data_IF_745353025644
#
_entry.id   IF_745353025644
#
_cell.length_a   1.000
_cell.length_b   1.000
_cell.length_c   1.000
_cell.angle_alpha   90.00
_cell.angle_beta   90.00
_cell.angle_gamma   90.00
#
_symmetry.space_group_name_H-M   'P 1'
#
loop_
_entity.id
_entity.type
_entity.pdbx_description
1 polymer ?
#
# COMPACT_ATOMS: atom_id res chain seq x y z
N UNK A 1 28.62 22.64 32.23
CA UNK A 1 27.92 21.45 31.67
C UNK A 1 28.57 20.24 30.77
N UNK A 2 28.85 19.27 31.03
CA UNK A 2 29.43 17.86 31.18
C UNK A 2 29.65 17.61 29.39
N UNK A 3 28.38 18.08 28.23
CA UNK A 3 28.93 18.13 27.10
C UNK A 3 28.81 19.43 26.44
N UNK A 4 29.09 19.18 25.43
CA UNK A 4 29.34 20.62 24.17
C UNK A 4 27.83 20.17 22.88
N UNK A 5 27.98 21.36 21.76
CA UNK A 5 26.94 21.05 21.29
C UNK A 5 27.47 20.12 19.98
N UNK A 6 28.49 20.21 19.76
CA UNK A 6 28.92 19.05 18.90
C UNK A 6 28.83 17.61 19.58
N UNK A 7 28.44 17.71 20.63
CA UNK A 7 28.09 16.02 21.53
C UNK A 7 26.44 15.85 20.88
N UNK A 8 25.62 16.95 21.02
CA UNK A 8 23.99 16.60 20.72
C UNK A 8 23.98 16.39 19.25
N UNK A 9 24.96 16.98 18.86
CA UNK A 9 25.07 16.88 16.55
C UNK A 9 24.98 15.63 16.69
N UNK A 10 26.37 14.58 17.23
CA UNK A 10 26.73 13.68 17.44
C UNK A 10 26.06 12.55 18.03
N UNK A 11 24.82 12.79 18.71
CA UNK A 11 24.09 11.97 19.04
C UNK A 11 22.64 11.87 18.09
N UNK A 12 22.66 13.66 17.52
CA UNK A 12 21.44 13.28 16.67
C UNK A 12 21.99 12.73 15.37
N UNK A 13 23.11 13.03 15.38
CA UNK A 13 23.73 12.00 13.68
C UNK A 13 23.62 10.09 14.16
N UNK A 14 23.78 9.89 15.02
CA UNK A 14 23.40 8.71 15.54
C UNK A 14 21.95 7.93 15.65
N UNK A 15 21.28 8.87 16.40
CA UNK A 15 19.81 8.07 16.23
C UNK A 15 19.01 8.95 15.95
N UNK A 16 19.03 9.89 14.80
CA UNK A 16 17.85 10.65 13.66
C UNK A 16 16.91 11.55 14.75
N UNK A 17 16.88 11.36 16.83
CA UNK A 17 16.45 12.13 17.08
C UNK A 17 16.35 13.40 17.10
N UNK A 18 14.92 13.94 17.22
CA UNK A 18 15.22 15.61 17.60
C UNK A 18 16.57 16.01 18.71
N UNK A 19 17.13 17.15 17.82
CA UNK A 19 18.47 18.06 18.86
C UNK A 19 17.60 18.56 20.10
N UNK A 20 16.57 18.81 20.73
CA UNK A 20 16.18 19.21 22.23
C UNK A 20 16.07 17.52 23.20
N UNK A 21 15.21 16.50 22.19
CA UNK A 21 15.37 15.16 22.60
C UNK A 21 17.44 14.85 23.08
N UNK A 22 18.06 15.06 21.99
CA UNK A 22 19.00 14.39 22.49
C UNK A 22 20.07 15.37 23.45
N UNK A 23 19.61 16.78 23.62
CA UNK A 23 20.22 17.77 24.60
C UNK A 23 19.61 16.92 25.95
N UNK A 24 18.02 16.80 26.22
CA UNK A 24 17.76 16.31 27.14
C UNK A 24 18.49 15.24 27.52
N UNK A 25 18.87 14.20 26.97
CA UNK A 25 19.63 12.92 27.25
C UNK A 25 20.68 13.09 27.59
N UNK A 26 21.63 13.65 27.18
CA UNK A 26 23.05 14.40 27.54
C UNK A 26 22.93 14.92 28.79
N UNK A 27 21.73 15.72 28.99
CA UNK A 27 21.74 16.40 30.65
C UNK A 27 21.48 15.46 31.64
N UNK A 28 20.49 14.41 31.56
CA UNK A 28 19.87 13.18 32.20
C UNK A 28 20.94 11.97 32.47
N UNK A 29 21.97 11.57 31.66
CA UNK A 29 22.94 11.24 31.54
C UNK A 29 24.58 11.34 31.69
N UNK A 30 24.58 12.81 32.41
CA UNK A 30 25.85 13.56 32.76
C UNK A 30 26.84 13.73 31.57
N UNK A 31 26.55 13.79 30.29
CA UNK A 31 27.15 14.00 29.18
C UNK A 31 27.83 12.42 28.52
N UNK A 32 26.96 11.63 29.37
CA UNK A 32 27.78 10.24 28.41
C UNK A 32 26.61 9.84 27.42
N UNK A 33 27.43 9.97 26.36
CA UNK A 33 26.40 9.28 24.91
C UNK A 33 26.00 7.90 24.72
N UNK A 34 26.34 6.72 25.37
CA UNK A 34 25.80 5.63 25.48
C UNK A 34 25.05 5.32 26.34
N UNK A 35 24.73 5.89 27.23
CA UNK A 35 23.44 6.04 28.51
C UNK A 35 22.99 7.41 27.63
N UNK A 36 22.94 8.21 26.95
CA UNK A 36 21.73 9.24 26.71
C UNK A 36 21.45 8.17 25.39
N UNK A 37 21.81 7.28 24.70
CA UNK A 37 21.42 6.61 23.96
C UNK A 37 20.20 5.54 24.51
N UNK A 38 20.88 4.81 25.61
CA UNK A 38 19.57 3.57 25.95
C UNK A 38 18.54 4.49 26.65
N UNK A 39 18.90 6.35 27.28
CA UNK A 39 17.71 7.03 27.73
C UNK A 39 16.79 7.39 26.88
N UNK A 40 17.68 7.37 25.69
CA UNK A 40 16.39 8.02 24.25
C UNK A 40 15.94 6.74 23.81
N UNK A 41 16.13 5.44 24.09
CA UNK A 41 15.10 4.44 23.61
C UNK A 41 14.50 3.59 24.35
N UNK A 42 14.67 4.01 26.02
CA UNK A 42 13.43 3.78 26.70
C UNK A 42 12.37 4.56 26.38
N UNK A 43 12.78 6.10 26.72
CA UNK A 43 12.41 7.54 26.31
C UNK A 43 11.22 7.59 24.91
N UNK A 44 11.92 6.82 24.56
CA UNK A 44 10.79 6.41 22.52
C UNK A 44 9.89 5.01 22.90
N UNK A 45 10.07 3.95 23.72
CA UNK A 45 8.95 3.34 24.12
C UNK A 45 7.88 4.18 24.84
N UNK A 46 7.93 4.59 25.94
CA UNK A 46 7.25 5.38 26.04
C UNK A 46 6.16 6.51 25.53
N UNK A 47 7.06 7.36 24.47
CA UNK A 47 6.33 8.37 23.44
C UNK A 47 5.85 7.65 22.35
N UNK A 48 6.48 5.70 22.18
CA UNK A 48 5.29 5.04 21.27
C UNK A 48 4.17 4.83 21.77
N UNK A 49 4.11 4.29 22.76
CA UNK A 49 3.12 4.01 23.71
C UNK A 49 1.63 4.85 23.81
N UNK A 50 2.11 6.31 23.80
CA UNK A 50 0.94 7.51 23.92
C UNK A 50 0.78 7.72 22.78
N UNK A 51 1.36 7.17 21.84
CA UNK A 51 1.16 7.64 20.19
C UNK A 51 0.02 6.66 19.93
N UNK A 52 -0.04 5.50 20.41
CA UNK A 52 -0.13 4.04 19.56
C UNK A 52 -1.70 4.17 19.74
N UNK A 53 -2.24 4.91 20.37
CA UNK A 53 -4.23 5.25 19.58
C UNK A 53 -4.66 6.40 18.65
N UNK A 54 -3.35 7.15 18.11
CA UNK A 54 -3.97 7.70 17.25
C UNK A 54 -4.07 7.38 15.92
N UNK A 55 -5.16 7.65 15.30
CA UNK A 55 -5.13 7.39 14.17
C UNK A 55 -4.12 7.85 12.95
N UNK A 56 -3.60 6.61 12.32
CA UNK A 56 -2.68 6.90 10.85
C UNK A 56 -3.58 6.07 9.69
N UNK A 57 -4.32 7.18 9.43
CA UNK A 57 -4.95 7.11 7.96
C UNK A 57 -3.92 7.78 6.81
N UNK A 58 -2.94 7.90 7.24
CA UNK A 58 -1.79 8.20 6.38
C UNK A 58 -1.08 7.58 6.02
N UNK A 59 0.21 7.54 4.47
CA UNK A 59 1.35 6.63 4.84
C UNK A 59 1.96 6.32 3.50
N UNK A 60 2.26 4.90 3.26
CA UNK A 60 2.59 4.98 1.69
C UNK A 60 2.26 3.10 1.58
N UNK A 61 1.76 2.96 0.75
CA UNK A 61 1.22 1.31 0.09
C UNK A 61 3.26 1.63 -1.04
N UNK A 62 3.89 0.43 -0.46
CA UNK A 62 5.13 0.37 -1.30
C UNK A 62 5.11 -0.88 -2.17
N UNK A 63 5.90 -0.87 -3.22
CA UNK A 63 5.83 -2.18 -4.18
C UNK A 63 7.43 -2.27 -4.00
N UNK A 64 8.05 -3.51 -3.58
CA UNK A 64 9.29 -3.68 -4.05
C UNK A 64 9.59 -5.45 -5.18
N UNK A 65 10.37 -5.20 -6.05
CA UNK A 65 10.73 -6.22 -6.76
C UNK A 65 12.51 -6.44 -6.52
N UNK A 66 12.67 -7.41 -5.95
CA UNK A 66 14.46 -7.79 -5.81
C UNK A 66 15.03 -9.40 -5.68
N UNK A 67 15.72 -9.49 -6.29
CA UNK A 67 15.98 -11.30 -6.84
C UNK A 67 14.94 -12.56 -6.78
N UNK A 68 14.01 -12.23 -7.20
CA UNK A 68 13.12 -12.80 -8.00
C UNK A 68 11.77 -12.54 -6.84
N UNK A 69 11.82 -12.26 -5.55
CA UNK A 69 11.12 -11.74 -4.85
C UNK A 69 10.11 -10.39 -5.00
N UNK A 70 8.74 -10.52 -5.03
CA UNK A 70 7.82 -9.29 -5.33
C UNK A 70 7.32 -9.17 -3.21
N UNK A 71 6.98 -7.83 -3.23
CA UNK A 71 6.67 -7.39 -1.76
C UNK A 71 6.13 -6.31 -2.16
N UNK A 72 4.61 -6.30 -2.07
CA UNK A 72 4.13 -5.47 -1.64
C UNK A 72 3.49 -4.82 -0.11
N UNK A 73 3.72 -3.61 0.62
CA UNK A 73 3.72 -3.31 2.21
C UNK A 73 2.74 -1.80 2.35
N UNK A 74 1.78 -2.47 3.15
CA UNK A 74 1.25 -0.66 3.29
C UNK A 74 1.95 -0.48 4.94
N UNK A 75 2.26 1.04 4.87
CA UNK A 75 2.69 1.52 6.41
C UNK A 75 1.81 2.63 6.46
N UNK A 76 1.28 3.14 7.50
CA UNK A 76 0.43 4.12 8.16
C UNK A 76 1.71 4.98 9.20
N UNK A 77 0.74 6.21 8.66
CA UNK A 77 1.40 7.44 9.90
C UNK A 77 0.27 8.37 9.49
N UNK A 78 0.57 9.59 11.05
CA UNK A 78 -0.58 10.15 11.19
C UNK A 78 -1.06 11.54 9.89
N UNK A 79 -0.06 11.85 9.12
CA UNK A 79 0.21 13.03 8.60
C UNK A 79 0.52 12.73 7.23
N UNK A 80 0.22 13.52 5.98
CA UNK A 80 0.11 13.28 4.39
C UNK A 80 2.13 13.96 4.42
N UNK A 81 2.08 14.51 5.17
CA UNK A 81 3.43 15.18 5.13
C UNK A 81 4.90 14.23 5.87
N UNK A 82 4.51 13.62 6.98
CA UNK A 82 5.47 12.34 7.62
C UNK A 82 5.55 11.79 6.33
N UNK A 83 4.27 11.21 5.33
CA UNK A 83 4.21 10.37 4.06
C UNK A 83 5.14 10.45 3.34
N UNK A 84 5.59 11.77 2.66
CA UNK A 84 6.55 12.00 2.17
C UNK A 84 8.10 12.45 2.36
N UNK A 85 8.11 11.96 3.66
CA UNK A 85 9.59 12.88 4.53
C UNK A 85 9.96 11.37 4.53
N UNK A 86 12.08 11.86 4.24
CA UNK A 86 12.76 10.68 3.83
C UNK A 86 13.16 9.62 4.69
N UNK A 87 12.93 9.59 6.08
CA UNK A 87 13.21 9.38 7.40
C UNK A 87 11.48 7.85 7.06
N UNK A 88 10.63 8.36 7.07
CA UNK A 88 8.91 7.48 6.59
C UNK A 88 9.64 6.38 5.54
N UNK A 89 9.75 7.14 4.07
CA UNK A 89 9.97 6.40 3.24
C UNK A 89 10.85 5.61 2.93
N UNK A 90 12.24 5.81 3.72
CA UNK A 90 13.87 5.23 4.51
C UNK A 90 13.01 3.59 4.99
N UNK A 91 12.16 3.89 6.16
CA UNK A 91 11.38 2.76 7.14
C UNK A 91 10.69 1.97 6.49
N UNK A 92 10.07 2.74 5.50
CA UNK A 92 9.04 1.79 4.48
C UNK A 92 9.52 0.71 3.93
N UNK A 93 10.96 1.15 3.13
CA UNK A 93 11.76 0.81 2.40
C UNK A 93 12.09 -0.54 3.04
N UNK A 94 12.77 -0.41 4.44
CA UNK A 94 13.62 -0.96 4.83
C UNK A 94 12.53 -2.39 5.43
N UNK A 95 11.59 -2.21 5.65
CA UNK A 95 10.16 -3.16 5.66
C UNK A 95 10.24 -3.81 4.82
N UNK A 96 9.89 -3.55 3.87
CA UNK A 96 9.82 -4.24 2.43
C UNK A 96 10.63 -5.07 2.00
N UNK A 97 12.10 -4.98 2.46
CA UNK A 97 13.02 -5.74 2.44
C UNK A 97 13.46 -6.27 3.37
N UNK A 98 12.85 -5.95 4.89
CA UNK A 98 12.53 -7.40 6.02
C UNK A 98 11.64 -8.62 5.04
N UNK A 99 10.56 -8.06 4.77
CA UNK A 99 9.40 -9.28 4.19
C UNK A 99 10.30 -9.85 2.85
N UNK A 100 10.93 -8.94 2.02
CA UNK A 100 11.33 -9.99 0.82
C UNK A 100 12.56 -10.81 1.79
N UNK A 101 13.50 -10.63 2.31
CA UNK A 101 14.49 -11.40 2.57
C UNK A 101 13.83 -12.78 3.88
N UNK A 102 13.34 -12.67 4.83
CA UNK A 102 12.98 -13.70 6.23
C UNK A 102 11.35 -14.03 5.87
N UNK A 103 10.91 -13.87 5.01
CA UNK A 103 9.77 -14.26 4.41
C UNK A 103 8.55 -14.65 5.70
N UNK A 104 8.12 -13.51 6.16
CA UNK A 104 7.30 -13.47 7.59
C UNK A 104 6.11 -14.02 6.97
N UNK A 105 4.90 -14.96 7.82
CA UNK A 105 3.71 -15.28 7.50
C UNK A 105 2.62 -14.06 7.83
N UNK A 106 3.11 -13.46 8.59
CA UNK A 106 2.33 -12.54 9.14
C UNK A 106 2.60 -10.86 9.31
N UNK A 107 1.76 -9.57 9.53
CA UNK A 107 2.65 -8.61 10.67
C UNK A 107 3.01 -9.01 11.95
N UNK A 108 2.52 -10.07 12.74
CA UNK A 108 3.09 -10.03 13.99
C UNK A 108 4.67 -11.14 13.59
N UNK A 109 4.56 -12.09 13.16
CA UNK A 109 5.86 -12.87 12.15
C UNK A 109 6.83 -11.76 12.34
N UNK A 110 6.57 -10.62 11.25
CA UNK A 110 7.25 -9.56 10.77
C UNK A 110 8.18 -8.90 11.76
N UNK A 111 7.06 -8.81 12.97
CA UNK A 111 7.73 -7.58 14.01
C UNK A 111 8.81 -8.29 14.71
N UNK A 112 8.93 -9.96 14.99
CA UNK A 112 10.04 -10.67 15.45
C UNK A 112 11.18 -10.52 14.46
N UNK A 113 10.82 -10.23 13.25
CA UNK A 113 12.16 -10.34 12.20
C UNK A 113 13.20 -9.54 12.55
N UNK A 114 14.53 -9.45 12.33
CA UNK A 114 15.62 -8.65 12.36
C UNK A 114 15.51 -7.82 11.36
N UNK A 115 15.71 -6.52 11.80
CA UNK A 115 15.37 -5.06 11.12
C UNK A 115 16.81 -5.04 10.08
N UNK A 116 16.69 -4.02 9.05
CA UNK A 116 17.89 -4.00 8.01
C UNK A 116 19.21 -3.77 8.46
N UNK A 117 20.34 -4.19 8.52
CA UNK A 117 21.39 -3.46 9.40
C UNK A 117 21.52 -3.40 10.55
N UNK A 118 20.70 -4.13 11.39
CA UNK A 118 20.68 -3.95 12.63
C UNK A 118 20.73 -5.70 13.58
N UNK A 119 21.04 -5.87 14.72
CA UNK A 119 20.81 -7.25 15.41
C UNK A 119 19.36 -6.87 16.25
N UNK A 120 18.78 -5.73 15.90
CA UNK A 120 17.04 -5.61 16.66
C UNK A 120 16.01 -6.05 15.74
N UNK A 121 15.34 -6.34 16.42
CA UNK A 121 13.82 -7.05 15.84
C UNK A 121 13.10 -5.35 14.94
N UNK A 122 12.34 -5.89 14.23
CA UNK A 122 11.39 -4.92 14.00
C UNK A 122 10.52 -3.89 14.90
N UNK A 123 10.17 -4.82 15.77
CA UNK A 123 9.40 -4.36 17.30
C UNK A 123 9.94 -3.72 18.03
N UNK A 124 11.76 -4.05 18.20
CA UNK A 124 12.28 -3.04 18.96
C UNK A 124 13.03 -2.03 18.61
N UNK A 125 13.33 -2.14 17.12
CA UNK A 125 13.25 -0.65 16.61
C UNK A 125 12.10 0.09 16.15
N UNK A 126 10.96 -0.07 16.20
CA UNK A 126 9.62 0.91 16.18
C UNK A 126 9.76 1.55 17.09
N UNK A 127 9.99 1.96 18.49
CA UNK A 127 9.96 2.82 19.53
C UNK A 127 11.19 4.01 18.83
N UNK A 128 11.80 3.42 18.20
CA UNK A 128 13.06 4.98 17.70
C UNK A 128 12.55 5.14 16.72
N UNK A 129 12.13 4.77 15.55
CA UNK A 129 11.72 5.06 14.14
C UNK A 129 10.38 5.78 14.74
N UNK A 130 9.46 5.60 15.98
CA UNK A 130 7.88 6.40 16.02
C UNK A 130 8.60 7.99 16.81
N UNK A 131 9.98 8.08 17.35
CA UNK A 131 10.70 9.27 18.35
C UNK A 131 11.28 9.78 17.31
N UNK A 132 11.82 9.14 16.11
CA UNK A 132 13.03 10.01 15.11
C UNK A 132 11.77 10.47 14.24
N UNK A 133 10.97 10.15 13.66
CA UNK A 133 9.94 10.60 12.89
C UNK A 133 8.87 11.55 13.33
N UNK A 134 8.60 11.14 14.96
CA UNK A 134 7.94 11.85 15.31
C UNK A 134 6.37 11.80 15.35
N UNK A 135 6.03 10.64 14.46
CA UNK A 135 4.59 10.45 15.01
C UNK A 135 4.06 8.54 14.70
N UNK A 136 2.44 8.34 15.14
CA UNK A 136 2.26 6.78 15.41
C UNK A 136 2.65 6.56 13.92
N UNK A 137 3.34 5.15 13.86
CA UNK A 137 3.72 4.66 12.54
C UNK A 137 2.83 3.19 12.42
N UNK A 138 2.09 2.60 12.13
CA UNK A 138 1.83 1.19 11.62
C UNK A 138 1.83 0.55 10.49
N UNK A 139 2.47 -0.78 11.01
CA UNK A 139 2.65 -1.78 9.81
C UNK A 139 1.25 -2.35 9.45
N UNK A 140 0.88 -2.08 8.23
CA UNK A 140 -0.79 -2.67 8.29
C UNK A 140 -0.80 -3.88 7.56
N UNK A 141 -0.47 -4.35 6.57
CA UNK A 141 -0.66 -5.47 5.98
C UNK A 141 0.55 -5.36 4.59
N UNK A 142 0.84 -6.69 4.50
CA UNK A 142 1.75 -7.12 3.34
C UNK A 142 1.45 -8.32 2.65
N UNK A 143 1.56 -8.46 1.05
CA UNK A 143 1.75 -9.39 0.42
C UNK A 143 3.14 -10.03 0.11
N UNK A 144 3.65 -11.00 -0.36
CA UNK A 144 4.46 -11.76 -0.99
C UNK A 144 4.50 -12.47 -1.74
N UNK A 145 5.32 -12.21 -3.15
CA UNK A 145 5.21 -13.45 -4.02
C UNK A 145 6.79 -13.89 -4.22
N UNK A 146 7.19 -15.48 -4.04
CA UNK A 146 8.27 -15.45 -4.53
C UNK A 146 8.39 -16.80 -5.60
N UNK A 147 7.66 -16.82 -5.78
CA UNK A 147 7.37 -17.63 -7.49
C UNK A 147 6.79 -16.96 -8.62
N UNK A 148 7.04 -17.43 -9.77
CA UNK A 148 7.15 -16.72 -10.75
C UNK A 148 7.85 -15.39 -10.87
N UNK A 149 7.50 -14.37 -11.95
CA UNK A 149 7.46 -13.04 -11.98
C UNK A 149 6.92 -11.95 -11.52
N UNK A 150 7.41 -11.66 -10.27
CA UNK A 150 6.67 -10.15 -9.67
C UNK A 150 7.41 -8.71 -10.48
N UNK A 151 5.92 -8.17 -10.58
CA UNK A 151 6.45 -6.57 -11.08
C UNK A 151 5.94 -5.98 -10.25
N UNK A 152 6.53 -4.70 -9.45
CA UNK A 152 5.92 -3.67 -8.43
C UNK A 152 5.52 -2.52 -9.04
N UNK A 153 4.65 -1.82 -9.36
CA UNK A 153 4.38 -0.43 -9.32
C UNK A 153 3.80 0.10 -8.03
N UNK A 154 4.39 1.54 -7.98
CA UNK A 154 3.62 2.47 -7.08
C UNK A 154 3.17 3.96 -7.39
N UNK A 155 1.96 4.24 -7.44
CA UNK A 155 0.94 4.90 -7.72
C UNK A 155 1.25 6.24 -7.25
N UNK A 156 1.02 7.60 -7.47
CA UNK A 156 0.68 8.77 -6.76
C UNK A 156 1.60 8.98 -5.62
N UNK A 157 2.88 8.60 -5.60
CA UNK A 157 4.01 8.60 -4.53
C UNK A 157 3.38 8.11 -3.51
N UNK A 158 3.09 6.87 -3.16
CA UNK A 158 2.60 5.62 -2.57
C UNK A 158 1.02 5.56 -2.28
N UNK A 159 0.30 6.23 -2.60
CA UNK A 159 -1.13 6.59 -2.43
C UNK A 159 -1.35 4.84 -3.25
N UNK A 160 -0.98 4.10 -3.97
CA UNK A 160 -1.31 2.84 -4.01
C UNK A 160 -0.03 2.25 -4.48
N UNK A 161 -0.32 0.89 -3.84
CA UNK A 161 1.25 0.02 -4.55
C UNK A 161 0.07 -1.00 -4.97
N UNK A 162 0.86 -1.53 -6.04
CA UNK A 162 0.48 -2.84 -6.47
C UNK A 162 1.37 -3.72 -7.06
N UNK A 163 1.34 -5.11 -6.79
CA UNK A 163 1.89 -6.57 -7.21
C UNK A 163 1.37 -7.21 -7.91
N UNK A 164 2.13 -7.59 -9.16
CA UNK A 164 1.53 -8.61 -10.32
C UNK A 164 2.18 -9.72 -10.14
N UNK A 165 1.81 -10.54 -10.70
CA UNK A 165 2.67 -12.11 -10.65
C UNK A 165 2.27 -12.45 -11.57
N UNK A 166 3.51 -12.68 -12.73
CA UNK A 166 2.72 -13.68 -14.24
C UNK A 166 3.79 -14.55 -14.33
N UNK A 167 3.28 -15.62 -15.02
CA UNK A 167 4.42 -16.60 -14.79
C UNK A 167 4.97 -16.48 -16.51
N UNK A 168 5.89 -16.53 -16.83
CA UNK A 168 6.88 -15.66 -18.02
C UNK A 168 7.46 -17.92 -18.48
N UNK A 169 7.15 -17.35 -19.80
CA UNK A 169 7.74 -18.43 -20.51
C UNK A 169 9.02 -18.18 -21.93
N UNK A 170 9.94 -18.94 -21.69
CA UNK A 170 10.92 -18.59 -23.37
C UNK A 170 11.59 -17.41 -22.78
N UNK A 171 11.77 -17.19 -21.64
CA UNK A 171 13.51 -16.60 -21.18
C UNK A 171 13.02 -14.89 -21.72
N UNK A 172 11.61 -14.41 -21.64
CA UNK A 172 11.29 -13.25 -21.73
C UNK A 172 11.56 -12.15 -20.82
N UNK A 173 11.89 -10.82 -20.83
CA UNK A 173 11.41 -9.65 -19.71
C UNK A 173 9.99 -9.48 -19.98
N UNK A 174 9.30 -10.26 -18.94
CA UNK A 174 8.08 -9.56 -19.35
C UNK A 174 7.93 -8.09 -18.12
N UNK A 175 9.01 -7.47 -17.36
CA UNK A 175 8.72 -6.12 -16.40
C UNK A 175 7.86 -5.13 -17.27
N UNK A 176 8.27 -4.67 -18.26
CA UNK A 176 6.68 -3.55 -19.01
C UNK A 176 5.88 -4.05 -19.27
N UNK A 177 5.36 -5.59 -19.41
CA UNK A 177 4.09 -5.76 -19.43
C UNK A 177 3.50 -5.86 -17.81
N UNK A 178 4.11 -6.30 -16.91
CA UNK A 178 3.74 -6.29 -15.61
C UNK A 178 3.48 -5.02 -15.15
N UNK A 179 4.34 -4.23 -15.45
CA UNK A 179 4.42 -2.45 -15.34
C UNK A 179 3.09 -1.76 -16.00
N UNK A 180 2.23 -2.22 -17.23
CA UNK A 180 1.55 -1.49 -17.77
C UNK A 180 -0.08 -2.50 -17.28
N UNK A 181 0.19 -3.94 -17.02
CA UNK A 181 -0.92 -4.48 -15.98
C UNK A 181 -1.19 -3.61 -14.41
N UNK A 182 0.02 -3.64 -13.94
CA UNK A 182 -0.30 -2.64 -12.50
C UNK A 182 -0.59 -1.05 -12.78
N UNK A 183 -0.46 -0.35 -13.76
CA UNK A 183 -0.87 0.29 -14.30
C UNK A 183 -2.96 0.65 -14.03
N UNK A 184 -3.16 -0.20 -14.95
CA UNK A 184 -4.46 -0.86 -15.09
C UNK A 184 -4.67 -1.03 -13.52
N UNK A 185 -4.49 -1.88 -13.13
CA UNK A 185 -5.14 -2.19 -11.52
C UNK A 185 -4.80 -1.33 -10.86
N UNK A 186 -3.92 -0.01 -10.97
CA UNK A 186 -3.98 1.13 -9.94
C UNK A 186 -5.18 2.07 -10.40
N UNK A 187 -5.41 2.22 -11.93
CA UNK A 187 -5.99 3.39 -12.11
C UNK A 187 -7.79 2.88 -11.80
N UNK A 188 -8.03 1.36 -12.25
CA UNK A 188 -9.56 1.21 -12.29
C UNK A 188 -10.04 -0.08 -11.44
N UNK A 189 -8.79 -0.29 -10.57
CA UNK A 189 -9.28 -0.92 -9.08
C UNK A 189 -10.21 -2.49 -9.50
N UNK A 190 -10.17 -3.02 -10.55
CA UNK A 190 -10.85 -4.41 -10.75
C UNK A 190 -11.38 -4.88 -9.29
N UNK A 191 -12.61 -5.50 -9.60
CA UNK A 191 -12.85 -6.39 -8.46
C UNK A 191 -12.84 -7.81 -8.42
N UNK A 192 -12.01 -8.38 -10.00
CA UNK A 192 -11.93 -9.31 -10.27
C UNK A 192 -10.68 -9.84 -11.12
N UNK A 193 -9.69 -10.79 -11.13
CA UNK A 193 -8.67 -10.81 -11.80
C UNK A 193 -9.05 -11.07 -13.18
N UNK A 194 -10.42 -12.26 -12.64
CA UNK A 194 -10.82 -12.82 -14.54
C UNK A 194 -12.42 -13.38 -14.14
N UNK A 195 -13.32 -13.43 -15.20
CA UNK A 195 -14.29 -13.38 -15.47
C UNK A 195 -14.52 -14.72 -14.58
N UNK A 196 -13.78 -16.36 -14.91
CA UNK A 196 -13.80 -17.28 -13.70
C UNK A 196 -13.95 -16.55 -12.23
N UNK A 197 -13.63 -16.34 -11.81
CA UNK A 197 -13.50 -15.47 -10.54
C UNK A 197 -15.12 -15.41 -9.68
N UNK A 198 -16.11 -14.62 -10.92
CA UNK A 198 -16.82 -14.51 -10.49
C UNK A 198 -18.17 -15.37 -10.43
N UNK A 199 -18.52 -15.58 -9.18
CA UNK A 199 -19.16 -16.66 -8.88
C UNK A 199 -20.87 -16.08 -9.13
N UNK A 200 -21.35 -17.08 -9.20
CA UNK A 200 -22.94 -17.82 -9.89
C UNK A 200 -24.12 -16.77 -8.73
N UNK A 201 -23.95 -16.68 -7.69
CA UNK A 201 -24.19 -15.50 -6.44
C UNK A 201 -24.40 -14.35 -7.21
N UNK A 202 -23.22 -13.64 -7.18
CA UNK A 202 -22.97 -12.24 -8.05
C UNK A 202 -23.68 -12.46 -9.14
N UNK A 203 -23.25 -13.34 -10.16
CA UNK A 203 -24.02 -12.73 -11.25
C UNK A 203 -25.58 -13.20 -11.33
N UNK A 204 -26.08 -13.75 -10.56
CA UNK A 204 -27.57 -13.33 -9.92
C UNK A 204 -28.33 -12.56 -9.39
N UNK A 205 -27.19 -11.49 -8.36
CA UNK A 205 -27.96 -10.75 -8.24
C UNK A 205 -27.66 -9.35 -9.49
N UNK A 206 -26.76 -9.31 -9.96
CA UNK A 206 -26.44 -8.37 -11.09
C UNK A 206 -27.20 -8.48 -12.02
N UNK A 207 -27.90 -9.73 -12.19
CA UNK A 207 -28.72 -10.30 -13.48
C UNK A 207 -30.27 -9.18 -12.88
N UNK A 208 -30.53 -9.54 -11.39
CA UNK A 208 -31.46 -8.96 -10.80
C UNK A 208 -31.72 -7.86 -10.82
N UNK A 209 -30.75 -6.99 -10.55
CA UNK A 209 -30.08 -5.70 -10.72
C UNK A 209 -30.50 -5.01 -12.52
N UNK A 210 -29.97 -5.50 -13.24
CA UNK A 210 -30.19 -5.63 -14.42
C UNK A 210 -31.85 -5.75 -14.99
N UNK A 211 -32.38 -6.52 -14.36
CA UNK A 211 -34.10 -6.92 -14.44
C UNK A 211 -34.95 -5.85 -13.98
N UNK A 212 -34.68 -4.96 -12.80
CA UNK A 212 -35.90 -4.07 -12.10
C UNK A 212 -34.92 -2.96 -12.49
N UNK A 213 -33.79 -2.66 -13.24
CA UNK A 213 -33.41 -1.28 -13.68
C UNK A 213 -34.34 -1.37 -15.16
N UNK A 214 -34.55 -2.27 -15.61
CA UNK A 214 -35.11 -2.31 -16.91
C UNK A 214 -36.70 -2.34 -16.50
N UNK A 215 -37.06 -2.65 -15.67
CA UNK A 215 -38.61 -2.90 -15.68
C UNK A 215 -38.87 -0.87 -14.80
N UNK A 216 -38.36 -0.22 -14.20
CA UNK A 216 -38.32 1.12 -14.29
C UNK A 216 -38.46 2.10 -15.66
N UNK A 217 -37.87 1.73 -16.92
CA UNK A 217 -38.34 2.02 -17.94
C UNK A 217 -39.18 1.29 -19.03
N UNK A 218 -40.55 2.65 -19.40
CA UNK A 218 -41.75 2.07 -19.78
C UNK A 218 -41.19 1.31 -21.07
N UNK A 219 -40.28 1.81 -22.07
CA UNK A 219 -39.86 1.15 -23.15
C UNK A 219 -39.32 -0.28 -23.09
N UNK A 220 -38.44 -0.13 -22.11
CA UNK A 220 -37.82 -2.07 -21.71
C UNK A 220 -38.73 -2.61 -20.65
N UNK A 221 -39.60 -2.39 -20.16
CA UNK A 221 -40.76 -2.87 -19.46
C UNK A 221 -41.68 -3.93 -20.43
N UNK A 222 -41.93 -2.97 -21.14
CA UNK A 222 -43.07 -3.37 -22.71
C UNK A 222 -42.06 -4.66 -23.60
N UNK A 223 -40.59 -4.80 -23.11
CA UNK A 223 -40.12 -5.64 -23.89
C UNK A 223 -40.70 -7.43 -24.02
N UNK A 224 -40.95 -8.47 -24.95
CA UNK A 224 -41.04 -9.30 -24.87
C UNK A 224 -39.72 -9.86 -24.01
N UNK A 225 -40.24 -11.28 -23.04
CA UNK A 225 -39.10 -11.62 -22.25
C UNK A 225 -37.80 -12.12 -22.73
N UNK A 226 -38.28 -12.97 -24.03
CA UNK A 226 -36.91 -13.36 -24.83
C UNK A 226 -35.55 -12.08 -25.06
N UNK A 227 -36.50 -10.87 -25.35
CA UNK A 227 -35.90 -9.58 -25.79
C UNK A 227 -34.96 -9.23 -24.70
N UNK A 228 -35.64 -9.44 -23.35
CA UNK A 228 -35.33 -8.90 -21.97
C UNK A 228 -34.10 -9.77 -21.36
N UNK A 229 -34.34 -10.95 -21.94
CA UNK A 229 -32.76 -11.91 -21.63
C UNK A 229 -31.84 -11.77 -22.38
N UNK A 230 -32.04 -11.49 -23.63
CA UNK A 230 -30.75 -11.20 -24.89
C UNK A 230 -29.72 -9.61 -24.06
N UNK A 231 -30.73 -9.27 -23.52
CA UNK A 231 -30.13 -7.44 -23.17
C UNK A 231 -29.59 -7.85 -21.68
N UNK A 232 -29.66 -8.76 -20.93
CA UNK A 232 -29.60 -8.92 -19.56
C UNK A 232 -28.36 -9.83 -19.93
N UNK A 233 -28.11 -10.96 -21.14
CA UNK A 233 -27.00 -11.48 -21.43
C UNK A 233 -25.94 -10.41 -22.37
N UNK A 234 -26.12 -9.48 -22.65
CA UNK A 234 -25.25 -8.04 -22.71
C UNK A 234 -25.32 -7.18 -21.82
N UNK A 235 -25.33 -6.98 -20.92
CA UNK A 235 -25.38 -6.74 -19.59
C UNK A 235 -24.40 -6.91 -18.81
N UNK A 236 -24.31 -8.96 -18.92
CA UNK A 236 -23.45 -9.86 -18.15
C UNK A 236 -22.28 -9.24 -18.80
N UNK A 237 -21.99 -9.38 -19.84
CA UNK A 237 -21.02 -9.27 -20.86
C UNK A 237 -20.13 -7.95 -20.34
N UNK A 238 -20.98 -6.73 -20.61
CA UNK A 238 -20.41 -5.44 -20.07
C UNK A 238 -20.04 -5.48 -18.39
N UNK A 239 -20.66 -5.85 -17.63
CA UNK A 239 -20.34 -6.43 -16.16
C UNK A 239 -18.82 -6.76 -16.22
N UNK A 240 -18.73 -8.19 -17.49
CA UNK A 240 -16.75 -8.45 -17.02
C UNK A 240 -15.98 -7.73 -17.83
N UNK A 241 -16.41 -6.98 -18.51
CA UNK A 241 -15.77 -5.77 -19.23
C UNK A 241 -15.58 -4.89 -18.36
N UNK A 242 -16.26 -4.44 -17.27
CA UNK A 242 -16.28 -3.48 -16.21
C UNK A 242 -15.53 -3.70 -14.79
N UNK A 243 -15.32 -4.86 -14.76
CA UNK A 243 -14.93 -5.91 -13.24
C UNK A 243 -14.11 -6.78 -13.37
N UNK A 244 -13.56 -7.25 -14.27
CA UNK A 244 -12.15 -7.91 -14.46
C UNK A 244 -11.63 -7.98 -15.05
N UNK A 245 -10.35 -7.85 -14.49
CA UNK A 245 -9.02 -6.94 -15.20
C UNK A 245 -8.80 -7.59 -16.61
N UNK A 246 -8.66 -9.38 -16.31
CA UNK A 246 -8.42 -9.90 -18.31
C UNK A 246 -9.83 -9.37 -19.23
N UNK A 247 -10.66 -9.05 -19.26
CA UNK A 247 -12.29 -8.84 -19.73
C UNK A 247 -12.26 -7.35 -20.09
N UNK A 248 -11.24 -6.35 -19.01
CA UNK A 248 -11.42 -5.30 -19.47
C UNK A 248 -10.35 -4.27 -20.37
N UNK A 249 -11.25 -3.67 -21.25
CA UNK A 249 -10.41 -2.71 -22.29
C UNK A 249 -8.99 -1.88 -21.49
N UNK A 250 -8.28 -2.17 -22.29
CA UNK A 250 -6.56 -1.82 -22.26
C UNK A 250 -6.57 0.10 -22.04
N UNK A 251 -6.31 0.50 -20.97
CA UNK A 251 -6.52 1.82 -21.05
C UNK A 251 -5.57 2.75 -21.65
N UNK A 252 -3.80 1.81 -22.12
CA UNK A 252 -3.10 2.43 -23.19
C UNK A 252 -3.46 2.00 -24.23
N UNK A 253 -4.86 2.56 -24.53
CA UNK A 253 -4.90 2.28 -26.51
C UNK A 253 -3.93 2.77 -27.26
N UNK A 254 -3.10 3.65 -27.30
CA UNK A 254 -1.65 4.22 -27.78
C UNK A 254 -0.61 2.74 -28.08
N UNK A 255 -0.94 1.89 -27.25
CA UNK A 255 0.21 1.15 -26.93
C UNK A 255 -0.73 -0.33 -27.54
N UNK A 256 -1.95 -0.80 -27.49
CA UNK A 256 -2.81 -1.86 -27.85
C UNK A 256 -4.59 -1.60 -27.71
N UNK A 257 -5.05 -2.28 -28.85
CA UNK A 257 -6.30 -1.63 -28.83
C UNK A 257 -7.17 -3.31 -28.93
N UNK A 258 -7.92 -3.45 -27.57
CA UNK A 258 -8.47 -4.78 -26.79
C UNK A 258 -8.34 -4.89 -25.30
N UNK A 259 -8.88 -5.95 -25.06
CA UNK A 259 -8.80 -6.04 -23.55
C UNK A 259 -7.70 -6.65 -22.84
N UNK A 260 -7.36 -6.59 -21.52
CA UNK A 260 -5.75 -6.85 -21.09
C UNK A 260 -5.50 -8.08 -21.03
N UNK A 261 -6.21 -9.19 -21.24
CA UNK A 261 -5.51 -10.71 -22.12
C UNK A 261 -5.03 -10.61 -23.01
N UNK A 262 -5.30 -9.97 -23.82
CA UNK A 262 -5.14 -9.71 -25.15
C UNK A 262 -3.88 -9.20 -25.60
N UNK A 263 -3.91 -7.80 -24.71
CA UNK A 263 -2.68 -6.89 -24.46
C UNK A 263 -1.48 -8.31 -24.32
N UNK A 264 -1.52 -8.63 -23.04
CA UNK A 264 -0.53 -9.25 -22.63
C UNK A 264 -0.45 -10.86 -23.45
N UNK A 265 -0.93 -11.38 -24.37
CA UNK A 265 -0.54 -12.62 -25.21
C UNK A 265 0.20 -11.67 -26.66
N UNK A 266 -0.29 -10.28 -26.81
CA UNK A 266 0.34 -9.92 -28.24
C UNK A 266 1.56 -9.50 -27.48
N UNK A 267 1.96 -8.33 -26.50
CA UNK A 267 3.01 -7.99 -26.27
C UNK A 267 4.46 -9.59 -25.82
N UNK A 268 3.47 -10.82 -24.88
CA UNK A 268 4.74 -11.40 -25.01
C UNK A 268 4.87 -12.29 -26.11
N UNK A 269 3.88 -12.35 -27.23
CA UNK A 269 4.63 -13.18 -28.92
C UNK A 269 4.97 -12.19 -29.45
N UNK A 270 5.27 -10.65 -29.39
CA UNK A 270 5.92 -9.70 -29.56
C UNK A 270 7.83 -10.09 -29.05
N UNK A 271 7.93 -10.48 -27.69
CA UNK A 271 9.62 -10.44 -27.34
C UNK A 271 9.36 -12.37 -27.38
N UNK A 272 8.86 -13.15 -28.37
CA UNK A 272 9.28 -14.41 -28.55
C UNK A 272 9.11 -14.92 -27.53
N UNK A 273 8.11 -14.52 -26.43
CA UNK A 273 8.14 -15.92 -25.34
C UNK A 273 6.24 -16.19 -25.27
N UNK A 274 5.90 -16.81 -23.92
CA UNK A 274 4.77 -16.37 -23.44
C UNK A 274 4.36 -15.98 -21.96
N UNK A 275 3.58 -15.20 -22.14
CA UNK A 275 2.96 -14.23 -20.29
C UNK A 275 2.09 -14.91 -19.87
N UNK A 276 1.21 -15.02 -18.95
CA UNK A 276 0.12 -15.29 -18.11
C UNK A 276 -0.03 -14.93 -16.84
N UNK A 277 -1.12 -14.18 -16.93
CA UNK A 277 -1.41 -13.79 -15.64
C UNK A 277 -1.34 -14.40 -14.51
N UNK A 278 -1.03 -14.32 -13.19
CA UNK A 278 -1.41 -15.26 -12.11
C UNK A 278 -2.21 -14.82 -11.30
N UNK A 279 -1.81 -13.47 -10.29
CA UNK A 279 -2.23 -12.75 -9.26
C UNK A 279 -1.82 -11.65 -9.43
N UNK A 280 -2.69 -10.65 -8.62
CA UNK A 280 -1.86 -9.37 -8.63
C UNK A 280 -2.57 -8.69 -6.67
N UNK A 281 -1.79 -8.30 -6.31
CA UNK A 281 -2.55 -7.24 -5.11
C UNK A 281 -2.65 -6.06 -5.76
N UNK A 282 -3.52 -4.82 -4.53
CA UNK A 282 -3.56 -3.64 -4.80
C UNK A 282 -4.01 -3.47 -3.58
N UNK A 283 -2.77 -2.32 -2.92
CA UNK A 283 -2.97 -1.73 -1.88
C UNK A 283 -3.47 -0.06 -1.73
N UNK A 284 -4.73 0.34 -1.58
CA UNK A 284 -4.81 1.66 -1.51
C UNK A 284 -4.47 1.95 0.19
N UNK A 285 -3.50 3.14 0.35
CA UNK A 285 -3.23 3.67 1.49
C UNK A 285 -4.14 4.27 2.32
N UNK A 286 -4.43 3.73 3.61
CA UNK A 286 -5.44 4.03 4.34
C UNK A 286 -7.02 3.77 3.87
N UNK A 287 -7.09 2.68 3.03
CA UNK A 287 -8.46 1.96 2.69
C UNK A 287 -9.18 1.59 3.87
N UNK A 288 -10.27 1.91 4.11
CA UNK A 288 -11.31 1.53 4.97
C UNK A 288 -10.57 2.25 6.42
N UNK A 289 -9.68 2.96 6.93
CA UNK A 289 -9.48 3.73 8.09
C UNK A 289 -10.44 4.54 8.03
N UNK A 290 -11.36 5.26 9.47
CA UNK A 290 -11.97 6.51 9.16
C UNK A 290 -11.20 7.57 9.55
N UNK A 291 -11.06 8.48 8.63
CA UNK A 291 -10.51 10.05 8.74
C UNK A 291 -11.24 10.45 9.86
N UNK A 292 -10.46 11.31 10.80
CA UNK A 292 -11.01 12.42 11.84
C UNK A 292 -11.27 13.14 10.88
N UNK A 293 -12.42 13.76 10.84
CA UNK A 293 -12.96 15.10 10.32
C UNK A 293 -12.92 15.97 11.26
N UNK A 294 -11.69 16.86 10.45
CA UNK A 294 -11.32 18.03 11.44
C UNK A 294 -12.41 19.31 10.56
N UNK A 295 -13.20 19.52 11.77
CA UNK A 295 -14.00 20.88 11.83
C UNK A 295 -13.01 22.21 11.63
N UNK A 296 -12.58 22.51 11.06
CA UNK A 296 -11.38 23.35 11.45
C UNK A 296 -12.19 24.82 11.85
N UNK A 297 -13.44 24.81 11.26
CA UNK A 297 -14.24 26.15 11.88
C UNK A 297 -14.55 26.09 13.46
N UNK A 298 -14.84 25.11 13.95
CA UNK A 298 -15.58 24.09 15.42
C UNK A 298 -13.93 24.31 16.41
N UNK A 299 -12.53 24.00 15.69
CA UNK A 299 -11.51 24.04 16.64
C UNK A 299 -11.03 25.53 16.50
N UNK A 300 -11.33 26.21 15.40
CA UNK A 300 -10.75 27.84 15.71
C UNK A 300 -11.79 28.68 16.42
N UNK A 301 -13.17 28.27 16.49
CA UNK A 301 -13.97 28.63 17.41
C UNK A 301 -13.87 28.14 18.99
N UNK A 302 -13.36 27.16 19.02
CA UNK A 302 -13.40 26.45 20.70
C UNK A 302 -11.47 27.35 21.12
N UNK A 303 -10.69 27.71 20.15
CA UNK A 303 -9.57 28.11 20.58
C UNK A 303 -10.07 29.70 20.74
N UNK A 304 -10.35 30.54 19.95
CA UNK A 304 -10.87 31.56 20.13
C UNK A 304 -11.76 31.82 21.83
N UNK A 305 -12.42 30.78 21.99
CA UNK A 305 -13.49 30.76 23.31
C UNK A 305 -12.29 30.48 24.74
N UNK A 306 -11.50 30.04 24.24
CA UNK A 306 -10.73 29.43 25.55
C UNK A 306 -9.54 30.48 26.06
N UNK A 307 -9.25 31.63 24.97
CA UNK A 307 -8.95 33.12 25.21
C UNK A 307 -9.49 34.01 25.86
N UNK A 308 -10.55 34.15 26.12
CA UNK A 308 -11.32 34.70 27.03
C UNK A 308 -11.57 34.58 28.40
#
# INVERSE_FOLDING_TARGET
MAFTAADVKTLREMTSVGMMDCKKALVECDGDIDKAVEWLREKGLAKAAKKAGRIAAEGMSYALTENGVGVVVEVNCETDFCAKSDLFVAFVKDIAKVIAEQDPADVDALMNCKYVGSDLTVSETMPEKVMSIGENLQIRRFVRFAENTSVGYVHAGGKIGVLVNLAVDGGIDATEIGKNVAMQIAALNPRFWDKSQVTDEVLAEEKKIALALMDTDPKMASKPDAVKEKIVMGKMNKFYEENCLLQMEFVRSDLFQGSVEKYIADAAKKLGGSVKFVDAVRFQTGEGIEKKQEDFAAEVAAQMNMGK
#
